data_IF_201090495878
#
_entry.id   IF_201090495878
#
_cell.length_a   1.000
_cell.length_b   1.000
_cell.length_c   1.000
_cell.angle_alpha   90.00
_cell.angle_beta   90.00
_cell.angle_gamma   90.00
#
_symmetry.space_group_name_H-M   'P 1'
#
loop_
_entity.id
_entity.type
_entity.pdbx_description
1 polymer ?
#
# COMPACT_ATOMS: atom_id res chain seq x y z
N UNK A 1 57.94 -64.68 4.55
CA UNK A 1 58.22 -65.09 3.53
C UNK A 1 57.93 -63.24 2.49
N UNK A 2 58.60 -62.82 2.04
CA UNK A 2 59.08 -61.24 1.82
C UNK A 2 58.68 -61.37 0.43
N UNK A 3 58.13 -59.61 0.24
CA UNK A 3 57.70 -59.51 -0.93
C UNK A 3 56.82 -58.09 -0.71
N UNK A 4 57.67 -56.71 -0.98
CA UNK A 4 57.66 -55.88 -1.99
C UNK A 4 56.69 -55.08 -2.29
N UNK A 5 57.18 -53.48 -1.68
CA UNK A 5 56.26 -52.99 -2.12
C UNK A 5 56.11 -52.12 -4.20
N UNK A 6 55.59 -51.51 -4.11
CA UNK A 6 55.75 -50.74 -5.11
C UNK A 6 54.79 -48.74 -5.22
N UNK A 7 55.63 -48.18 -5.32
CA UNK A 7 55.91 -46.80 -5.32
C UNK A 7 54.66 -46.28 -6.59
N UNK A 8 54.02 -45.21 -6.46
CA UNK A 8 53.14 -45.00 -7.85
C UNK A 8 52.83 -43.55 -7.46
N UNK A 9 53.57 -42.80 -7.81
CA UNK A 9 53.40 -41.33 -8.22
C UNK A 9 52.31 -41.00 -8.64
N UNK A 10 51.39 -39.67 -8.15
CA UNK A 10 51.54 -38.70 -8.70
C UNK A 10 49.82 -38.25 -8.96
N UNK A 11 49.50 -36.85 -8.92
CA UNK A 11 48.51 -35.90 -8.81
C UNK A 11 47.80 -35.22 -7.74
N UNK A 12 48.42 -34.16 -7.41
CA UNK A 12 47.90 -33.40 -6.47
C UNK A 12 46.37 -33.00 -6.57
N UNK A 13 45.35 -32.97 -5.71
CA UNK A 13 44.14 -31.78 -6.49
C UNK A 13 44.21 -30.07 -7.00
N UNK A 14 43.66 -30.37 -8.48
CA UNK A 14 43.48 -29.21 -9.00
C UNK A 14 42.52 -28.54 -8.02
N UNK A 15 42.84 -27.44 -7.23
CA UNK A 15 41.73 -26.69 -6.62
C UNK A 15 41.59 -25.78 -7.66
N UNK A 16 40.12 -25.90 -7.86
CA UNK A 16 39.68 -24.86 -8.69
C UNK A 16 39.14 -23.96 -7.82
N UNK A 17 39.03 -22.89 -7.83
CA UNK A 17 38.39 -21.71 -7.21
C UNK A 17 36.45 -21.81 -7.42
N UNK A 18 36.27 -21.92 -6.21
CA UNK A 18 34.60 -21.55 -6.30
C UNK A 18 34.56 -20.27 -6.66
N UNK A 19 33.69 -20.41 -7.60
CA UNK A 19 33.55 -19.20 -7.67
C UNK A 19 31.89 -19.07 -6.71
N UNK A 20 32.11 -18.20 -5.44
CA UNK A 20 31.38 -17.82 -4.65
C UNK A 20 30.53 -16.99 -5.75
N UNK A 21 29.46 -17.65 -5.93
CA UNK A 21 28.01 -16.72 -6.79
C UNK A 21 27.43 -16.24 -5.28
N UNK A 22 28.52 -14.98 -5.30
CA UNK A 22 27.80 -13.72 -4.17
C UNK A 22 26.23 -13.34 -5.16
N UNK A 23 25.29 -14.10 -4.82
CA UNK A 23 23.64 -13.69 -4.99
C UNK A 23 23.56 -12.49 -4.26
N UNK A 24 24.25 -11.43 -4.98
CA UNK A 24 23.54 -9.93 -4.47
C UNK A 24 22.03 -10.23 -4.82
N UNK A 25 21.32 -10.41 -3.75
CA UNK A 25 19.82 -10.56 -3.52
C UNK A 25 19.76 -8.90 -3.45
N UNK A 26 19.71 -8.23 -4.56
CA UNK A 26 19.14 -6.93 -4.53
C UNK A 26 17.61 -7.07 -4.28
N UNK A 27 17.45 -6.64 -3.30
CA UNK A 27 15.90 -6.43 -2.63
C UNK A 27 15.55 -5.31 -2.88
N UNK A 28 14.90 -5.34 -4.42
CA UNK A 28 13.57 -3.92 -4.78
C UNK A 28 12.85 -4.35 -4.04
N UNK A 29 12.78 -3.33 -2.56
CA UNK A 29 11.88 -3.42 -1.75
C UNK A 29 11.22 -1.97 -2.60
N UNK A 30 10.63 -2.35 -4.12
CA UNK A 30 9.91 -1.52 -4.64
C UNK A 30 8.74 -0.91 -3.49
N UNK A 31 9.16 0.04 -2.55
CA UNK A 31 8.03 0.80 -1.38
C UNK A 31 7.20 1.26 -2.93
N UNK A 32 6.13 0.82 -3.29
CA UNK A 32 4.84 1.61 -4.04
C UNK A 32 4.29 2.56 -3.10
N UNK A 33 5.29 3.59 -2.81
CA UNK A 33 4.98 4.83 -2.16
C UNK A 33 3.40 5.30 -3.10
N UNK A 34 2.52 4.97 -2.86
CA UNK A 34 0.89 5.77 -3.01
C UNK A 34 1.16 6.99 -3.73
N UNK A 35 1.12 7.50 -5.14
CA UNK A 35 1.85 8.76 -5.36
C UNK A 35 0.97 9.92 -4.82
N UNK A 36 -0.24 9.22 -4.37
CA UNK A 36 -1.66 10.26 -3.33
C UNK A 36 -0.58 10.38 -2.04
N UNK A 37 0.39 9.99 -1.51
CA UNK A 37 1.03 9.86 -0.16
C UNK A 37 1.60 11.12 -0.30
N UNK A 38 2.27 11.30 -1.70
CA UNK A 38 2.88 12.84 -1.68
C UNK A 38 2.40 14.40 -2.08
N UNK A 39 1.59 14.04 -2.32
CA UNK A 39 0.75 15.29 -2.72
C UNK A 39 0.31 16.30 -1.34
N UNK A 40 0.88 17.37 -1.04
CA UNK A 40 0.38 18.43 0.12
C UNK A 40 -1.56 17.92 0.16
N UNK A 41 -1.46 18.49 1.55
CA UNK A 41 -2.55 17.84 2.03
C UNK A 41 -3.79 19.14 1.07
N UNK A 42 -3.34 20.19 0.34
CA UNK A 42 -4.16 20.99 0.17
C UNK A 42 -5.19 20.99 -1.49
N UNK A 43 -4.18 19.98 -2.02
CA UNK A 43 -4.07 19.16 -3.57
C UNK A 43 -5.11 18.06 -3.28
N UNK A 44 -5.05 17.21 -2.04
CA UNK A 44 -5.91 16.25 -1.41
C UNK A 44 -7.24 16.84 -1.78
N UNK A 45 -7.35 18.16 -0.82
CA UNK A 45 -8.73 18.19 -0.63
C UNK A 45 -9.38 18.65 -1.93
N UNK A 46 -8.75 19.54 -2.34
CA UNK A 46 -9.18 19.94 -3.51
C UNK A 46 -9.70 18.96 -4.32
N UNK A 47 -9.12 17.46 -4.74
CA UNK A 47 -9.27 16.62 -5.60
C UNK A 47 -10.27 16.08 -4.70
N UNK A 48 -10.56 15.64 -3.26
CA UNK A 48 -11.71 15.10 -2.81
C UNK A 48 -12.80 15.72 -2.90
N UNK A 49 -13.00 17.90 -3.20
CA UNK A 49 -14.08 18.45 -3.19
C UNK A 49 -14.44 17.81 -4.57
N UNK A 50 -13.85 17.81 -6.09
CA UNK A 50 -14.31 17.06 -7.44
C UNK A 50 -14.68 16.22 -7.22
N UNK A 51 -14.08 14.90 -6.44
CA UNK A 51 -14.94 13.52 -6.30
C UNK A 51 -16.58 13.55 -5.84
N UNK A 52 -16.85 14.35 -4.75
CA UNK A 52 -17.66 14.64 -4.48
C UNK A 52 -18.73 15.41 -5.02
N UNK A 53 -18.31 16.46 -5.72
CA UNK A 53 -19.07 17.30 -6.72
C UNK A 53 -18.98 16.38 -8.29
N UNK A 54 -18.39 15.91 -8.83
CA UNK A 54 -18.81 15.25 -10.18
C UNK A 54 -19.15 13.80 -9.67
N UNK A 55 -19.61 13.45 -8.44
CA UNK A 55 -20.29 12.27 -8.82
C UNK A 55 -22.32 12.62 -9.15
N UNK A 56 -22.20 12.48 -10.05
CA UNK A 56 -23.22 12.55 -11.35
C UNK A 56 -24.10 11.50 -11.09
N UNK A 57 -24.21 10.49 -10.45
CA UNK A 57 -24.95 9.23 -10.04
C UNK A 57 -25.84 9.55 -8.97
N UNK A 58 -27.06 9.47 -9.09
CA UNK A 58 -28.05 9.72 -8.32
C UNK A 58 -27.67 8.92 -6.86
N UNK A 59 -27.95 9.79 -5.74
CA UNK A 59 -27.21 9.21 -4.44
C UNK A 59 -28.20 8.44 -3.60
N UNK A 60 -29.31 7.63 -4.72
CA UNK A 60 -30.31 6.54 -4.58
C UNK A 60 -29.58 5.28 -4.89
N UNK A 61 -28.62 4.69 -5.53
CA UNK A 61 -27.82 4.00 -6.27
C UNK A 61 -26.53 3.96 -5.14
N UNK A 62 -26.13 4.68 -4.20
CA UNK A 62 -25.00 4.62 -3.51
C UNK A 62 -25.08 3.96 -2.36
N UNK A 63 -24.47 2.60 -1.50
CA UNK A 63 -24.05 2.32 -0.77
C UNK A 63 -23.69 3.23 0.51
N UNK A 64 -22.86 4.18 -0.01
CA UNK A 64 -22.22 4.99 1.26
C UNK A 64 -22.03 6.01 0.61
N UNK A 65 -22.11 7.55 1.50
CA UNK A 65 -21.52 8.57 1.31
C UNK A 65 -20.12 8.91 1.05
N UNK A 66 -19.83 9.59 -0.17
CA UNK A 66 -18.40 9.71 -0.66
C UNK A 66 -17.45 10.75 0.47
N UNK A 67 -17.99 11.16 1.69
CA UNK A 67 -17.02 11.83 2.56
C UNK A 67 -16.78 11.00 3.21
N UNK A 68 -17.84 9.53 3.62
CA UNK A 68 -16.99 8.50 4.64
C UNK A 68 -16.46 7.62 3.94
N UNK A 69 -16.63 7.44 2.80
CA UNK A 69 -15.62 6.61 2.04
C UNK A 69 -14.54 7.35 1.72
N UNK A 70 -14.26 8.39 1.59
CA UNK A 70 -12.99 9.03 1.66
C UNK A 70 -11.78 8.62 2.66
N UNK A 71 -12.67 8.92 3.71
CA UNK A 71 -12.33 8.76 5.43
C UNK A 71 -12.08 7.55 5.58
N UNK A 72 -12.58 6.22 4.76
CA UNK A 72 -12.38 4.64 5.45
C UNK A 72 -11.24 4.06 4.46
N UNK A 73 -10.24 4.98 3.42
CA UNK A 73 -9.50 4.53 2.68
C UNK A 73 -7.92 4.43 3.46
N UNK A 74 -7.81 5.30 4.44
CA UNK A 74 -6.57 5.32 5.35
C UNK A 74 -6.34 6.46 5.99
N UNK A 75 -5.61 6.27 6.90
CA UNK A 75 -5.42 7.16 8.11
C UNK A 75 -5.35 8.77 7.72
N UNK A 76 -4.55 9.07 6.67
CA UNK A 76 -4.06 10.05 6.19
C UNK A 76 -5.78 11.11 5.59
N UNK A 77 -5.82 10.30 4.70
CA UNK A 77 -7.52 10.55 4.10
C UNK A 77 -8.52 10.95 4.87
N UNK A 78 -8.24 10.25 5.87
CA UNK A 78 -9.19 10.97 6.80
C UNK A 78 -9.09 11.73 7.90
N UNK A 79 -7.92 12.66 7.42
CA UNK A 79 -7.32 13.59 8.25
C UNK A 79 -7.73 14.59 7.60
N UNK A 80 -6.95 14.52 6.20
CA UNK A 80 -7.54 15.51 5.67
C UNK A 80 -8.84 15.75 5.23
N UNK A 81 -10.37 14.60 5.28
CA UNK A 81 -11.18 14.58 4.87
C UNK A 81 -12.43 15.72 6.13
N UNK A 82 -11.26 15.18 7.90
CA UNK A 82 -11.43 15.84 8.93
C UNK A 82 -11.55 17.27 8.60
N UNK A 83 -10.24 17.74 8.45
CA UNK A 83 -10.06 18.96 7.92
C UNK A 83 -10.46 19.87 6.78
N UNK A 84 -11.51 19.34 6.12
CA UNK A 84 -11.80 19.76 5.25
C UNK A 84 -13.49 20.25 5.34
N UNK A 85 -13.98 20.92 5.69
CA UNK A 85 -15.19 21.35 5.92
C UNK A 85 -15.84 21.10 4.89
N UNK A 86 -15.67 21.63 3.57
CA UNK A 86 -16.43 21.83 2.12
C UNK A 86 -17.19 20.39 2.09
N UNK A 87 -16.15 19.33 2.95
CA UNK A 87 -16.58 17.75 2.26
C UNK A 87 -17.87 17.66 2.96
N UNK A 88 -18.68 17.99 4.17
CA UNK A 88 -19.51 18.06 4.99
C UNK A 88 -20.83 18.85 4.88
N UNK A 89 -20.70 20.14 3.61
CA UNK A 89 -22.04 20.84 3.68
C UNK A 89 -23.10 20.18 3.56
N UNK A 90 -23.15 18.84 2.26
CA UNK A 90 -24.38 17.95 2.38
C UNK A 90 -24.16 16.87 2.92
N UNK A 91 -24.24 16.21 3.95
CA UNK A 91 -24.68 14.62 4.32
C UNK A 91 -25.43 14.30 4.70
N UNK A 92 -25.76 13.06 4.03
CA UNK A 92 -27.30 12.53 3.67
C UNK A 92 -26.53 10.75 4.25
N UNK A 93 -27.27 10.57 5.06
CA UNK A 93 -26.91 9.44 5.88
C UNK A 93 -28.56 8.62 5.37
N UNK A 94 -28.43 7.35 4.59
CA UNK A 94 -29.81 6.56 4.52
C UNK A 94 -29.63 5.80 5.79
N UNK A 95 -30.69 5.39 6.51
CA UNK A 95 -31.44 4.40 7.69
C UNK A 95 -30.29 2.96 7.15
N UNK A 96 -30.46 2.39 5.90
CA UNK A 96 -30.29 1.12 5.16
C UNK A 96 -28.57 0.83 5.46
N UNK A 97 -27.63 2.02 5.72
CA UNK A 97 -26.14 1.91 6.06
C UNK A 97 -26.55 2.18 7.35
N UNK A 98 -26.20 1.63 8.25
CA UNK A 98 -25.80 1.10 9.73
C UNK A 98 -24.40 1.63 9.75
N UNK A 99 -23.43 1.27 9.51
CA UNK A 99 -22.17 1.88 9.04
C UNK A 99 -21.82 2.78 8.92
N UNK A 100 -22.55 3.69 7.90
CA UNK A 100 -22.38 5.22 7.79
C UNK A 100 -22.62 5.73 9.05
N UNK A 101 -24.03 5.79 9.75
CA UNK A 101 -24.44 6.41 10.73
C UNK A 101 -23.40 6.01 11.79
N UNK A 102 -22.49 4.68 11.97
CA UNK A 102 -21.26 4.27 13.69
C UNK A 102 -20.61 5.15 12.92
N UNK A 103 -20.41 5.30 11.88
CA UNK A 103 -18.52 6.41 11.34
C UNK A 103 -19.56 7.72 11.39
N UNK A 104 -20.38 8.02 10.89
CA UNK A 104 -20.66 9.50 10.91
C UNK A 104 -20.65 10.15 13.13
N UNK A 105 -21.26 9.09 13.79
CA UNK A 105 -21.43 9.42 14.95
C UNK A 105 -19.97 9.26 15.50
N UNK A 106 -19.03 8.39 15.14
CA UNK A 106 -17.74 7.98 15.63
C UNK A 106 -16.88 9.38 14.92
N UNK A 107 -17.34 10.37 13.87
CA UNK A 107 -16.26 10.83 13.00
C UNK A 107 -16.83 12.54 13.32
N UNK A 108 -18.00 12.74 13.53
CA UNK A 108 -19.07 14.25 13.86
C UNK A 108 -19.46 14.24 15.03
#
# INVERSE_FOLDING_TARGET
>A
MTAVSPQSDGIGPIEHPRIDQSFTQHATTSSSSNSFDSLPAEIASIVFIHYIHSDSEPREIKYHHPSLTLGKICRRWRHIAWSTPDLWTKLTIRPKHVTDVELAEEWL
#
